data_IF_121425854582
#
_entry.id   IF_121425854582
#
_cell.length_a   1.000
_cell.length_b   1.000
_cell.length_c   1.000
_cell.angle_alpha   90.00
_cell.angle_beta   90.00
_cell.angle_gamma   90.00
#
_symmetry.space_group_name_H-M   'P 1'
#
loop_
_entity.id
_entity.type
_entity.pdbx_description
1 polymer ?
#
# COMPACT_ATOMS: atom_id res chain seq x y z
N UNK A 1 12.55 -12.77 32.69
CA UNK A 1 12.55 -13.32 31.54
C UNK A 1 11.19 -13.47 30.31
N UNK A 2 10.39 -13.50 31.15
CA UNK A 2 8.94 -12.99 30.61
C UNK A 2 8.56 -11.77 30.25
N UNK A 3 9.04 -11.19 31.33
CA UNK A 3 8.97 -9.45 30.99
C UNK A 3 9.82 -8.71 30.17
N UNK A 4 10.99 -9.11 30.49
CA UNK A 4 12.41 -8.34 29.27
C UNK A 4 11.81 -8.90 27.80
N UNK A 5 11.18 -10.03 27.30
CA UNK A 5 10.90 -10.85 26.15
C UNK A 5 9.40 -9.97 25.53
N UNK A 6 8.70 -9.64 26.23
CA UNK A 6 7.75 -8.17 26.05
C UNK A 6 8.49 -6.91 25.76
N UNK A 7 8.98 -6.40 27.06
CA UNK A 7 9.68 -4.92 26.70
C UNK A 7 10.75 -5.41 25.15
N UNK A 8 11.21 -5.98 25.31
CA UNK A 8 11.91 -5.97 23.78
C UNK A 8 11.11 -6.30 22.60
N UNK A 9 9.46 -6.83 22.66
CA UNK A 9 8.71 -6.92 21.93
C UNK A 9 8.14 -5.43 21.59
N UNK A 10 7.97 -4.96 22.84
CA UNK A 10 7.40 -3.67 22.09
C UNK A 10 8.22 -2.78 21.76
N UNK A 11 9.94 -2.49 22.62
CA UNK A 11 10.36 -1.79 21.54
C UNK A 11 10.90 -1.38 20.19
N UNK A 12 10.99 -3.63 19.49
CA UNK A 12 10.70 -3.50 18.11
C UNK A 12 9.75 -2.89 17.48
N UNK A 13 7.93 -3.31 17.92
CA UNK A 13 7.11 -2.50 16.69
C UNK A 13 7.15 -1.10 17.11
N UNK A 14 7.34 -0.43 17.90
CA UNK A 14 7.83 0.94 18.16
C UNK A 14 8.78 1.29 17.47
N UNK A 15 10.19 1.08 17.23
CA UNK A 15 11.24 1.11 15.81
C UNK A 15 10.38 0.86 14.39
N UNK A 16 9.42 -0.25 14.32
CA UNK A 16 8.89 -0.32 13.31
C UNK A 16 7.56 0.67 12.94
N UNK A 17 6.78 1.03 13.74
CA UNK A 17 5.97 1.76 13.65
C UNK A 17 6.51 3.48 12.97
N UNK A 18 8.03 3.88 14.00
CA UNK A 18 8.58 4.97 13.22
C UNK A 18 9.09 4.99 12.27
N UNK A 19 9.29 3.84 11.56
CA UNK A 19 10.24 3.21 9.97
C UNK A 19 8.74 3.67 9.23
N UNK A 20 7.92 3.27 9.70
CA UNK A 20 6.87 3.13 8.62
C UNK A 20 6.24 4.51 8.63
N UNK A 21 6.26 5.41 9.72
CA UNK A 21 6.20 6.55 9.77
C UNK A 21 6.70 7.64 8.77
N UNK A 22 8.20 7.12 8.72
CA UNK A 22 9.14 8.18 8.13
C UNK A 22 8.93 7.45 6.84
N UNK A 23 8.52 6.27 5.97
CA UNK A 23 7.95 5.59 4.72
C UNK A 23 7.03 6.52 4.30
N UNK A 24 5.98 6.64 4.93
CA UNK A 24 4.96 7.31 4.53
C UNK A 24 4.75 9.13 3.97
N UNK A 25 5.69 9.49 5.64
CA UNK A 25 6.11 11.22 4.91
C UNK A 25 7.02 11.22 3.63
N UNK A 26 7.93 10.49 3.02
CA UNK A 26 9.07 9.99 2.15
C UNK A 26 7.56 10.01 0.95
N UNK A 27 7.15 9.28 1.07
CA UNK A 27 5.78 8.97 -0.39
C UNK A 27 4.92 10.34 -0.42
N UNK A 28 4.36 10.86 0.82
CA UNK A 28 3.82 12.26 0.86
C UNK A 28 4.60 13.34 -0.11
N UNK A 29 6.11 13.51 0.12
CA UNK A 29 7.01 13.95 -0.09
C UNK A 29 7.07 13.76 -1.91
N UNK A 30 7.06 12.87 -2.26
CA UNK A 30 7.45 12.23 -3.40
C UNK A 30 5.78 12.68 -4.01
N UNK A 31 4.52 12.29 -3.58
CA UNK A 31 3.50 12.68 -4.17
C UNK A 31 3.43 14.30 -4.17
N UNK A 32 3.83 15.16 -3.30
CA UNK A 32 3.27 16.39 -3.65
C UNK A 32 4.60 17.02 -4.78
N UNK A 33 5.59 16.34 -5.25
CA UNK A 33 6.55 16.90 -5.75
C UNK A 33 6.12 16.31 -7.52
N UNK A 34 5.10 15.49 -7.25
CA UNK A 34 4.26 15.08 -8.62
C UNK A 34 3.32 15.83 -8.94
N UNK A 35 2.53 16.08 -8.19
CA UNK A 35 1.27 17.28 -8.21
C UNK A 35 2.19 18.40 -8.37
N UNK A 36 2.95 19.18 -8.13
CA UNK A 36 3.81 20.26 -8.23
C UNK A 36 4.52 20.25 -9.81
N UNK A 37 5.21 19.25 -10.59
CA UNK A 37 5.42 19.03 -11.71
C UNK A 37 4.76 18.26 -12.60
N UNK A 38 3.08 18.30 -12.86
CA UNK A 38 1.87 18.25 -13.39
C UNK A 38 1.87 19.61 -13.32
N UNK A 39 1.85 20.42 -12.44
CA UNK A 39 0.81 21.54 -12.21
C UNK A 39 -0.39 21.85 -12.03
N UNK A 40 -0.65 20.62 -11.41
CA UNK A 40 -2.36 20.75 -10.45
C UNK A 40 -1.91 20.45 -9.19
N UNK A 41 -3.15 20.98 -8.56
CA UNK A 41 -3.37 20.44 -7.11
C UNK A 41 -4.28 19.45 -7.06
N UNK A 42 -4.60 18.58 -5.89
CA UNK A 42 -5.10 17.16 -6.01
C UNK A 42 -6.71 17.36 -6.17
N UNK A 43 -6.91 18.50 -5.36
CA UNK A 43 -8.77 18.60 -5.91
C UNK A 43 -9.02 19.05 -7.65
N UNK A 44 -8.00 20.19 -8.07
CA UNK A 44 -8.20 19.81 -9.68
C UNK A 44 -8.26 18.60 -10.59
N UNK A 45 -7.23 17.98 -9.84
CA UNK A 45 -7.08 16.58 -10.56
C UNK A 45 -8.01 15.56 -10.03
N UNK A 46 -9.12 15.50 -8.93
CA UNK A 46 -10.14 14.77 -8.93
C UNK A 46 -11.46 15.57 -9.59
N UNK A 47 -11.58 16.98 -9.68
CA UNK A 47 -12.61 17.50 -10.62
C UNK A 47 -12.53 16.70 -11.74
N UNK A 48 -11.49 17.25 -12.59
CA UNK A 48 -11.24 16.54 -14.14
C UNK A 48 -11.46 15.10 -14.17
N UNK A 49 -10.70 14.28 -12.96
CA UNK A 49 -11.68 12.95 -13.55
C UNK A 49 -12.77 12.35 -13.03
N UNK A 50 -14.28 13.72 -12.46
CA UNK A 50 -15.26 13.44 -12.89
C UNK A 50 -15.84 13.31 -13.72
N UNK A 51 -15.36 14.09 -14.63
CA UNK A 51 -15.99 15.33 -15.69
C UNK A 51 -15.61 13.90 -17.07
N UNK A 52 -16.70 13.15 -17.22
CA UNK A 52 -16.87 12.51 -18.51
C UNK A 52 -16.25 13.10 -19.71
N UNK A 53 -16.49 14.08 -20.16
CA UNK A 53 -16.35 14.79 -21.14
C UNK A 53 -14.70 15.22 -21.54
N UNK A 54 -13.34 14.74 -20.33
CA UNK A 54 -12.59 15.12 -20.25
C UNK A 54 -12.05 13.86 -21.25
N UNK A 55 -12.46 13.06 -20.83
CA UNK A 55 -11.91 11.38 -21.85
C UNK A 55 -12.68 11.44 -23.06
N UNK A 56 -12.08 9.92 -23.89
CA UNK A 56 -13.06 9.79 -24.67
C UNK A 56 -13.20 8.24 -24.18
N UNK A 57 -14.90 8.32 -24.87
CA UNK A 57 -15.64 6.75 -24.01
C UNK A 57 -14.64 5.88 -23.59
N UNK A 58 -13.64 5.23 -24.26
CA UNK A 58 -13.18 4.07 -24.31
C UNK A 58 -11.65 4.29 -23.31
N UNK A 59 -11.06 5.70 -22.96
CA UNK A 59 -10.09 5.80 -22.02
C UNK A 59 -11.17 6.25 -20.55
N UNK A 60 -12.03 6.29 -20.70
CA UNK A 60 -13.15 6.35 -19.07
C UNK A 60 -13.55 4.60 -18.46
N UNK A 61 -14.17 4.28 -19.61
CA UNK A 61 -13.56 2.94 -19.15
C UNK A 61 -12.53 2.27 -18.71
N UNK A 62 -11.56 2.57 -19.19
CA UNK A 62 -9.93 2.02 -19.05
C UNK A 62 -10.00 2.79 -17.16
N UNK A 63 -10.56 3.93 -17.13
CA UNK A 63 -10.08 4.78 -15.95
C UNK A 63 -11.06 3.94 -14.83
N UNK A 64 -12.12 4.09 -15.42
CA UNK A 64 -13.12 3.08 -14.29
C UNK A 64 -12.66 1.56 -13.80
N UNK A 65 -11.95 0.78 -14.81
CA UNK A 65 -11.98 -0.14 -14.48
C UNK A 65 -10.60 -0.55 -13.50
N UNK A 66 -9.24 0.22 -13.52
CA UNK A 66 -7.93 1.16 -12.97
C UNK A 66 -8.85 1.14 -11.97
N UNK A 67 -9.48 2.55 -11.75
CA UNK A 67 -10.00 3.37 -10.27
C UNK A 67 -10.88 1.52 -9.48
N UNK A 68 -11.75 0.66 -10.00
CA UNK A 68 -12.00 -0.89 -9.46
C UNK A 68 -10.66 -1.70 -8.75
N UNK A 69 -10.07 -1.87 -10.00
CA UNK A 69 -8.61 -3.30 -9.38
C UNK A 69 -8.34 -1.91 -7.84
N UNK A 70 -7.76 -0.66 -8.26
CA UNK A 70 -7.52 -0.46 -7.03
C UNK A 70 -8.05 -0.05 -5.92
N UNK A 71 -9.15 0.19 -5.95
CA UNK A 71 -9.74 -0.27 -4.61
C UNK A 71 -9.94 -1.73 -4.34
N UNK A 72 -10.14 -2.79 -4.99
CA UNK A 72 -10.18 -3.97 -4.28
C UNK A 72 -8.92 -4.14 -3.76
N UNK A 73 -7.58 -3.93 -4.70
CA UNK A 73 -6.41 -4.19 -4.17
C UNK A 73 -6.27 -3.44 -2.66
N UNK A 74 -6.83 -2.06 -2.83
CA UNK A 74 -6.72 -1.56 -1.18
C UNK A 74 -7.78 -2.04 -0.11
N UNK A 75 -8.89 -2.86 -0.04
CA UNK A 75 -9.47 -3.30 -0.11
C UNK A 75 -8.92 -5.13 0.74
N UNK A 76 -8.33 -5.57 -0.32
CA UNK A 76 -7.69 -6.76 -0.17
C UNK A 76 -6.26 -6.76 1.25
N UNK A 77 -5.57 -5.34 1.01
CA UNK A 77 -4.42 -4.93 1.58
C UNK A 77 -5.06 -4.84 2.95
N UNK A 78 -5.99 -4.11 3.11
CA UNK A 78 -6.70 -3.33 4.16
C UNK A 78 -7.44 -4.66 5.08
N UNK A 79 -7.72 -5.67 4.69
CA UNK A 79 -8.33 -6.99 5.08
C UNK A 79 -7.45 -7.73 5.86
N UNK A 80 -6.06 -7.72 5.49
CA UNK A 80 -4.75 -8.37 4.90
C UNK A 80 -3.97 -8.30 6.56
N UNK A 81 -4.84 -6.48 6.74
CA UNK A 81 -3.53 -6.11 8.44
C UNK A 81 -4.45 -6.34 9.18
N UNK A 82 -6.37 -6.69 9.21
CA UNK A 82 -6.92 -6.83 10.34
C UNK A 82 -7.16 -7.95 10.91
N UNK A 83 -6.61 -9.04 10.13
CA UNK A 83 -6.00 -10.67 10.26
C UNK A 83 -4.91 -10.70 9.93
N UNK A 84 -3.68 -10.59 10.54
CA UNK A 84 -2.33 -10.85 10.56
C UNK A 84 -2.18 -12.75 10.81
N UNK A 85 -2.72 -13.23 11.75
CA UNK A 85 -2.90 -14.83 12.12
C UNK A 85 -3.20 -15.38 10.05
N UNK A 86 -4.09 -15.19 9.55
CA UNK A 86 -4.63 -15.47 8.42
C UNK A 86 -4.20 -15.68 7.39
N UNK A 87 -2.92 -14.17 7.26
CA UNK A 87 -2.32 -14.14 6.53
C UNK A 87 -0.92 -14.55 7.18
N UNK A 88 -0.51 -14.92 8.07
CA UNK A 88 0.88 -15.71 8.18
C UNK A 88 0.51 -17.13 7.93
N UNK A 89 -0.71 -17.73 8.05
CA UNK A 89 -1.35 -19.29 7.53
C UNK A 89 -0.80 -18.78 5.81
N UNK A 90 -1.91 -18.19 4.74
CA UNK A 90 -1.80 -17.59 3.90
C UNK A 90 -0.06 -17.63 3.21
N UNK A 91 0.64 -17.26 3.69
CA UNK A 91 2.22 -16.71 3.40
C UNK A 91 3.18 -18.20 3.76
N UNK A 92 2.63 -18.86 4.80
CA UNK A 92 3.10 -19.95 5.39
C UNK A 92 2.43 -21.12 4.13
N UNK A 93 1.16 -21.43 4.10
CA UNK A 93 1.09 -22.38 2.65
C UNK A 93 1.54 -21.74 1.41
N UNK A 94 1.79 -20.60 0.87
CA UNK A 94 3.08 -20.20 -0.19
C UNK A 94 3.89 -20.23 0.00
N UNK A 95 4.81 -20.64 1.46
CA UNK A 95 6.22 -21.11 1.61
C UNK A 95 6.36 -22.53 0.99
N UNK A 96 5.67 -23.26 1.08
CA UNK A 96 5.52 -24.73 0.49
C UNK A 96 4.97 -24.48 -1.16
N UNK A 97 5.72 -23.17 -2.00
CA UNK A 97 5.89 -22.98 -3.20
C UNK A 97 6.62 -22.94 -3.62
N UNK A 98 8.25 -24.10 -3.71
CA UNK A 98 9.70 -23.80 -3.98
C UNK A 98 10.13 -22.67 -3.21
N UNK A 99 11.72 -23.41 -2.91
CA UNK A 99 12.40 -22.28 -1.99
C UNK A 99 13.17 -22.29 -3.83
N UNK A 100 12.93 -20.52 -3.82
CA UNK A 100 13.80 -19.71 -5.01
C UNK A 100 14.81 -19.56 -4.57
N UNK A 101 16.42 -20.20 -5.16
CA UNK A 101 17.71 -20.31 -4.97
C UNK A 101 18.12 -18.64 -4.79
N UNK A 102 17.53 -18.08 -4.30
CA UNK A 102 18.13 -16.06 -4.49
C UNK A 102 18.24 -15.66 -2.83
N UNK A 103 18.06 -16.41 -1.86
CA UNK A 103 17.75 -16.65 -0.59
C UNK A 103 19.12 -16.91 0.11
N UNK A 104 19.69 -17.86 -0.30
CA UNK A 104 21.42 -18.43 -0.17
C UNK A 104 22.31 -17.55 -0.69
N UNK A 105 22.75 -16.35 0.38
CA UNK A 105 24.27 -15.95 0.51
C UNK A 105 23.75 -15.07 1.86
#
# INVERSE_FOLDING_TARGET
MFFELSENKTKNLEKKIHELTLEVERQNEAISKLFNEIGCTPEELHLFLKNPENFSPQEFEILKELQRLVSEKSDLSLSALYSPSQNKQRMEERKEVAPHWIFCR
#
